data_IF_108282059855
#
_entry.id   IF_108282059855
#
_cell.length_a   1.000
_cell.length_b   1.000
_cell.length_c   1.000
_cell.angle_alpha   90.00
_cell.angle_beta   90.00
_cell.angle_gamma   90.00
#
_symmetry.space_group_name_H-M   'P 1'
#
loop_
_entity.id
_entity.type
_entity.pdbx_description
1 polymer ?
#
# COMPACT_ATOMS: atom_id res chain seq x y z
N UNK A 1 23.09 3.31 -1.98
CA UNK A 1 23.97 3.46 -0.70
C UNK A 1 23.16 3.40 0.43
N UNK A 2 22.73 3.09 1.24
CA UNK A 2 22.64 3.08 2.71
C UNK A 2 21.47 3.71 2.91
N UNK A 3 20.42 3.82 3.81
CA UNK A 3 19.33 4.60 4.10
C UNK A 3 19.47 4.59 5.55
N UNK A 4 19.34 5.85 5.94
CA UNK A 4 19.36 5.72 7.88
C UNK A 4 18.16 6.36 7.99
N UNK A 5 17.55 5.77 8.75
CA UNK A 5 16.25 6.84 9.64
C UNK A 5 16.40 7.15 10.37
N UNK A 6 15.78 8.22 11.36
CA UNK A 6 15.88 8.43 12.54
C UNK A 6 14.76 8.89 12.87
N UNK A 7 14.05 7.63 13.58
CA UNK A 7 11.99 7.70 14.61
C UNK A 7 12.01 7.75 15.56
N UNK A 8 10.92 8.54 15.98
CA UNK A 8 10.71 8.49 17.14
C UNK A 8 10.32 7.14 17.92
N UNK A 9 10.87 7.33 19.53
CA UNK A 9 10.56 5.77 19.97
C UNK A 9 8.91 5.25 20.27
N UNK A 10 8.01 6.04 19.15
CA UNK A 10 6.64 5.91 19.69
C UNK A 10 6.73 4.64 18.44
N UNK A 11 7.91 4.41 17.47
CA UNK A 11 7.73 3.80 15.91
C UNK A 11 8.19 2.36 16.43
N UNK A 12 8.60 2.18 17.13
CA UNK A 12 9.21 0.44 17.69
C UNK A 12 8.60 -0.56 17.04
N UNK A 13 7.37 -0.48 16.61
CA UNK A 13 6.22 -1.82 16.02
C UNK A 13 6.72 -1.50 14.51
N UNK A 14 7.22 -0.04 14.06
CA UNK A 14 7.95 -0.53 12.05
C UNK A 14 8.79 -1.49 11.85
N UNK A 15 9.80 -1.52 12.57
CA UNK A 15 10.74 -2.51 11.79
C UNK A 15 9.77 -3.70 11.48
N UNK A 16 8.90 -4.32 11.51
CA UNK A 16 8.08 -5.75 11.43
C UNK A 16 7.25 -5.07 9.60
N UNK A 17 7.50 -3.48 9.02
CA UNK A 17 6.99 -3.79 7.82
C UNK A 17 8.16 -2.86 7.70
N UNK A 18 9.56 -2.73 7.97
CA UNK A 18 10.71 -2.43 7.29
C UNK A 18 11.62 -3.50 6.37
N UNK A 19 11.36 -5.14 7.72
CA UNK A 19 11.76 -6.34 7.82
C UNK A 19 11.09 -6.77 6.42
N UNK A 20 9.69 -6.66 6.59
CA UNK A 20 8.79 -7.02 5.10
C UNK A 20 9.52 -6.74 4.01
N UNK A 21 10.07 -5.82 3.46
CA UNK A 21 10.51 -4.96 2.15
C UNK A 21 12.33 -5.12 2.02
N UNK A 22 12.83 -5.11 3.28
CA UNK A 22 14.23 -4.72 3.48
C UNK A 22 14.81 -6.01 4.58
N UNK A 23 15.17 -7.50 4.33
CA UNK A 23 15.19 -7.91 5.48
C UNK A 23 16.46 -7.80 6.13
N UNK A 24 17.61 -7.14 5.61
CA UNK A 24 18.50 -6.90 6.21
C UNK A 24 18.91 -5.31 7.14
N UNK A 25 17.87 -5.09 6.94
CA UNK A 25 17.58 -3.79 7.88
C UNK A 25 18.09 -4.71 9.43
N UNK A 26 18.35 -3.11 10.01
CA UNK A 26 18.69 -3.18 11.42
C UNK A 26 18.42 -2.01 12.04
N UNK A 27 17.99 -2.52 13.32
CA UNK A 27 17.25 -0.95 14.08
C UNK A 27 18.34 -1.31 15.54
N UNK A 28 18.39 -0.01 16.03
CA UNK A 28 18.87 0.44 17.13
C UNK A 28 18.26 1.11 18.09
N UNK A 29 17.83 0.90 19.16
CA UNK A 29 17.05 1.92 19.97
C UNK A 29 18.44 2.81 21.06
N UNK A 30 18.09 4.03 20.76
CA UNK A 30 19.47 4.83 21.09
C UNK A 30 18.63 5.26 22.56
N UNK A 31 19.25 5.44 23.39
CA UNK A 31 19.46 5.51 24.87
C UNK A 31 20.06 7.14 24.99
N UNK A 32 19.49 7.61 25.92
CA UNK A 32 20.14 9.04 26.52
C UNK A 32 20.87 8.91 27.81
N UNK A 33 21.10 9.70 28.84
CA UNK A 33 22.03 10.11 29.92
C UNK A 33 20.51 8.83 30.39
N UNK A 34 20.97 8.22 31.42
CA UNK A 34 19.77 7.28 32.72
C UNK A 34 19.34 6.15 31.69
N UNK A 35 19.76 6.03 30.55
CA UNK A 35 18.52 5.00 29.83
C UNK A 35 17.39 5.13 29.43
N UNK A 36 17.40 6.81 29.36
CA UNK A 36 15.89 7.09 28.38
C UNK A 36 15.96 6.94 27.09
N UNK A 37 15.02 6.52 26.39
CA UNK A 37 15.17 6.41 25.00
C UNK A 37 15.03 7.12 24.07
N UNK A 38 15.47 7.72 23.18
CA UNK A 38 15.75 8.99 22.42
C UNK A 38 14.85 8.99 21.12
N UNK A 39 15.72 7.60 20.54
CA UNK A 39 14.82 7.61 18.95
C UNK A 39 15.44 6.41 18.62
N UNK A 40 14.43 5.59 18.06
CA UNK A 40 14.95 4.45 17.01
C UNK A 40 15.60 4.85 15.89
N UNK A 41 17.39 4.26 15.48
CA UNK A 41 17.81 3.69 14.84
C UNK A 41 17.53 2.98 13.38
N UNK A 42 17.17 3.46 12.51
CA UNK A 42 16.62 2.23 11.18
C UNK A 42 17.67 1.96 10.15
N UNK A 43 18.84 1.59 9.98
CA UNK A 43 19.73 1.31 8.78
C UNK A 43 18.68 0.51 7.72
N UNK A 44 18.95 0.42 6.52
CA UNK A 44 18.09 0.07 5.50
C UNK A 44 19.40 -0.20 4.10
N UNK A 45 19.72 -1.18 3.70
CA UNK A 45 20.90 -2.00 3.44
C UNK A 45 20.47 -1.06 1.45
N UNK A 46 21.37 -0.62 1.12
CA UNK A 46 21.54 -0.04 -0.03
C UNK A 46 21.18 -0.88 -1.42
N UNK A 47 21.89 -1.79 -1.07
CA UNK A 47 21.11 -2.57 -2.36
C UNK A 47 20.22 -3.44 -2.22
N UNK A 48 19.43 -3.49 -0.95
CA UNK A 48 17.97 -3.88 -1.04
C UNK A 48 16.91 -3.08 -0.94
N UNK A 49 16.82 -1.60 -1.28
CA UNK A 49 16.65 -0.73 -2.01
C UNK A 49 16.62 -0.53 -3.32
N UNK A 50 18.14 -1.30 -3.87
CA UNK A 50 18.04 -0.92 -4.99
C UNK A 50 17.52 -2.30 -5.93
N UNK A 51 17.68 -3.68 -5.42
CA UNK A 51 16.80 -4.69 -5.66
C UNK A 51 15.55 -4.65 -5.31
N UNK A 52 14.35 -3.72 -5.03
CA UNK A 52 13.20 -3.32 -5.43
C UNK A 52 12.88 -2.71 -6.64
N UNK A 53 13.84 -1.89 -7.32
CA UNK A 53 13.36 -1.38 -8.63
C UNK A 53 13.57 -1.79 -9.89
N UNK A 54 12.51 -1.37 -10.33
CA UNK A 54 11.70 -1.84 -11.85
C UNK A 54 10.59 -2.88 -11.60
N UNK A 55 10.63 -3.74 -11.99
CA UNK A 55 9.63 -4.45 -12.43
C UNK A 55 9.32 -6.34 -12.61
N UNK A 56 9.20 -7.33 -12.63
CA UNK A 56 9.21 -8.22 -13.04
C UNK A 56 8.87 -8.56 -15.13
N UNK A 57 9.50 -8.79 -15.24
CA UNK A 57 8.85 -9.38 -16.23
C UNK A 57 9.07 -11.35 -16.47
N UNK A 58 7.90 -12.01 -17.03
CA UNK A 58 7.54 -13.42 -17.33
C UNK A 58 7.72 -13.62 -18.64
N UNK A 59 8.18 -13.89 -19.21
CA UNK A 59 8.13 -14.63 -20.47
C UNK A 59 8.24 -15.68 -20.27
N UNK A 60 7.11 -16.56 -21.31
CA UNK A 60 6.73 -17.48 -22.04
C UNK A 60 6.75 -18.25 -23.21
N UNK A 61 7.86 -18.74 -23.88
CA UNK A 61 8.31 -18.49 -25.19
C UNK A 61 7.13 -19.54 -25.55
N UNK A 62 6.46 -20.21 -25.10
CA UNK A 62 5.12 -21.39 -25.94
C UNK A 62 4.47 -21.18 -24.82
N UNK A 63 2.80 -20.92 -25.47
CA UNK A 63 1.53 -21.79 -24.65
C UNK A 63 1.87 -23.43 -23.88
N UNK A 64 1.54 -22.72 -22.33
CA UNK A 64 1.57 -23.72 -21.62
C UNK A 64 3.07 -23.84 -21.28
N UNK A 65 4.01 -23.29 -21.22
CA UNK A 65 5.05 -23.68 -20.71
C UNK A 65 5.37 -23.04 -19.55
N UNK A 66 6.27 -23.30 -18.35
CA UNK A 66 6.99 -21.99 -17.39
C UNK A 66 7.33 -21.00 -17.62
N UNK A 67 7.40 -19.81 -17.38
CA UNK A 67 7.47 -18.49 -18.18
C UNK A 67 9.20 -18.61 -17.17
N UNK A 68 9.89 -18.17 -18.52
CA UNK A 68 11.39 -17.58 -17.48
C UNK A 68 10.74 -16.12 -16.83
N UNK A 69 11.61 -15.81 -16.03
CA UNK A 69 11.21 -14.32 -14.76
C UNK A 69 12.77 -13.78 -14.75
N UNK A 70 12.51 -12.67 -15.45
CA UNK A 70 13.81 -11.61 -15.33
C UNK A 70 13.39 -10.28 -14.14
N UNK A 71 14.54 -9.66 -13.77
CA UNK A 71 14.19 -8.32 -13.36
C UNK A 71 14.26 -7.36 -14.60
N UNK A 72 13.01 -6.05 -14.98
CA UNK A 72 13.05 -5.33 -16.02
C UNK A 72 13.28 -3.76 -15.62
N UNK A 73 14.23 -3.46 -15.92
CA UNK A 73 14.59 -2.37 -15.70
C UNK A 73 14.41 -0.73 -16.34
N UNK A 74 13.63 -1.07 -17.10
CA UNK A 74 13.27 -0.02 -18.09
C UNK A 74 12.33 1.28 -18.40
N UNK A 75 11.91 0.96 -17.20
CA UNK A 75 10.43 1.70 -16.45
C UNK A 75 9.60 1.59 -17.66
N UNK A 76 8.82 2.54 -18.49
CA UNK A 76 7.49 3.00 -19.09
C UNK A 76 8.43 2.04 -20.73
N UNK A 77 9.17 1.56 -20.72
CA UNK A 77 9.43 0.69 -22.37
C UNK A 77 9.22 -0.91 -22.23
N UNK A 78 8.22 -1.18 -21.89
CA UNK A 78 8.60 -3.19 -22.08
C UNK A 78 8.64 -3.39 -23.57
N UNK A 79 9.64 -4.28 -23.22
CA UNK A 79 10.17 -5.12 -24.57
C UNK A 79 10.73 -6.24 -23.84
N UNK A 80 10.48 -7.29 -24.77
CA UNK A 80 11.36 -8.01 -24.23
C UNK A 80 13.21 -8.39 -24.55
N UNK A 81 13.31 -8.76 -23.71
CA UNK A 81 14.84 -8.85 -23.75
C UNK A 81 15.49 -9.83 -24.73
N UNK A 82 16.51 -9.10 -25.71
CA UNK A 82 16.80 -9.97 -26.93
C UNK A 82 16.92 -11.19 -27.25
N UNK A 83 17.73 -11.55 -26.03
CA UNK A 83 18.04 -13.35 -25.97
C UNK A 83 16.78 -13.90 -26.04
N UNK A 84 15.37 -13.33 -24.99
CA UNK A 84 14.53 -14.27 -24.92
C UNK A 84 13.68 -14.06 -26.06
N UNK A 85 13.87 -12.73 -26.84
CA UNK A 85 12.81 -13.21 -28.15
C UNK A 85 12.98 -13.56 -29.14
N UNK A 86 14.45 -14.17 -29.10
CA UNK A 86 14.92 -14.65 -30.52
C UNK A 86 14.53 -16.23 -30.64
N UNK A 87 14.19 -17.04 -29.59
CA UNK A 87 13.50 -18.05 -29.35
C UNK A 87 12.25 -18.07 -29.14
N UNK A 88 11.42 -16.78 -29.33
CA UNK A 88 10.15 -16.62 -28.85
C UNK A 88 9.34 -17.27 -30.28
N UNK A 89 8.52 -18.38 -29.77
CA UNK A 89 7.03 -18.23 -30.71
C UNK A 89 5.40 -18.01 -31.16
N UNK A 90 5.17 -18.43 -32.09
CA UNK A 90 3.70 -17.30 -32.12
C UNK A 90 3.04 -17.01 -31.37
N UNK A 91 3.05 -17.84 -30.02
CA UNK A 91 1.82 -17.94 -28.83
C UNK A 91 2.65 -17.53 -28.01
N UNK A 92 3.95 -16.54 -28.38
CA UNK A 92 4.83 -16.71 -27.06
C UNK A 92 4.25 -14.83 -26.50
N UNK A 93 4.13 -15.03 -25.11
CA UNK A 93 3.79 -13.99 -23.96
C UNK A 93 4.70 -13.69 -23.12
N UNK A 94 4.29 -11.85 -22.83
CA UNK A 94 5.22 -11.30 -21.55
C UNK A 94 4.36 -10.44 -21.04
N UNK A 95 4.45 -10.43 -19.51
CA UNK A 95 3.63 -10.38 -18.21
C UNK A 95 4.42 -9.19 -17.86
N UNK A 96 4.39 -8.35 -17.45
CA UNK A 96 5.32 -7.42 -16.17
C UNK A 96 4.87 -7.15 -15.45
N UNK A 97 5.13 -7.38 -14.36
CA UNK A 97 4.16 -7.19 -13.26
C UNK A 97 5.10 -6.52 -12.07
N UNK A 98 4.47 -6.01 -11.16
CA UNK A 98 5.34 -5.21 -10.18
C UNK A 98 4.05 -3.74 -9.44
N UNK A 99 4.87 -3.09 -8.96
CA UNK A 99 3.89 -1.82 -8.15
C UNK A 99 4.68 -0.50 -8.84
N UNK A 100 3.53 0.41 -9.32
CA UNK A 100 4.08 1.33 -9.45
C UNK A 100 3.21 2.48 -8.04
N UNK A 101 4.69 3.51 -7.88
CA UNK A 101 4.57 4.70 -6.53
C UNK A 101 3.59 5.47 -7.59
N UNK A 102 2.41 6.17 -6.87
CA UNK A 102 1.79 6.93 -6.92
C UNK A 102 1.94 8.40 -5.85
N UNK A 103 2.88 9.00 -6.66
CA UNK A 103 3.39 10.37 -5.65
C UNK A 103 2.41 11.35 -5.06
N UNK A 104 1.53 11.14 -5.66
CA UNK A 104 0.42 12.54 -5.13
C UNK A 104 -0.70 11.69 -6.07
N UNK A 105 -1.69 12.17 -4.45
CA UNK A 105 -3.26 11.67 -4.93
C UNK A 105 -4.18 12.99 -5.99
N UNK A 106 -4.72 12.30 -6.95
CA UNK A 106 -5.00 13.07 -7.49
C UNK A 106 -5.55 12.13 -8.94
N UNK A 107 -6.48 13.16 -9.98
CA UNK A 107 -6.88 12.46 -11.12
C UNK A 107 -5.56 12.14 -12.39
N UNK A 108 -5.24 10.67 -12.33
CA UNK A 108 -4.51 10.20 -13.32
C UNK A 108 -5.00 9.94 -14.71
N UNK A 109 -4.51 9.86 -15.95
CA UNK A 109 -4.64 8.83 -17.03
C UNK A 109 -3.73 8.12 -17.13
N UNK A 110 -3.94 6.99 -17.93
CA UNK A 110 -2.71 6.11 -18.61
C UNK A 110 -2.59 5.55 -19.94
N UNK A 111 -1.73 6.22 -21.09
CA UNK A 111 -2.11 5.70 -22.22
C UNK A 111 -0.91 4.61 -22.65
N UNK A 112 -1.28 3.99 -23.21
CA UNK A 112 -0.66 2.79 -23.43
C UNK A 112 -0.05 2.70 -25.20
N UNK A 113 0.85 2.90 -25.80
CA UNK A 113 1.24 2.46 -26.81
C UNK A 113 2.36 1.23 -27.39
N UNK A 114 1.46 0.51 -28.27
CA UNK A 114 1.43 -0.74 -28.62
C UNK A 114 0.89 -2.06 -28.30
N UNK A 115 1.21 -3.34 -28.66
CA UNK A 115 0.21 -4.63 -28.57
C UNK A 115 0.47 -5.29 -26.97
N UNK A 116 -0.08 -4.03 -25.88
CA UNK A 116 -0.67 -4.87 -24.81
C UNK A 116 -1.82 -4.18 -23.80
N UNK A 117 -2.00 -4.87 -22.99
CA UNK A 117 -3.23 -4.52 -21.80
C UNK A 117 -2.79 -3.98 -20.44
N UNK A 118 -3.10 -2.76 -19.94
CA UNK A 118 -2.07 -2.30 -18.61
C UNK A 118 -3.54 -2.18 -17.67
N UNK A 119 -3.03 -2.94 -16.57
CA UNK A 119 -4.25 -3.49 -15.64
C UNK A 119 -3.08 -2.53 -14.00
N UNK A 120 -4.02 -1.58 -13.53
CA UNK A 120 -3.32 -1.39 -12.43
C UNK A 120 -4.36 -2.01 -11.26
N UNK A 121 -4.12 -2.39 -10.20
CA UNK A 121 -4.92 -2.77 -8.72
C UNK A 121 -5.53 -3.66 -9.24
N UNK A 122 -5.22 -4.59 -10.61
CA UNK A 122 -6.21 -5.74 -11.06
C UNK A 122 -7.18 -5.75 -11.67
N UNK A 123 -7.17 -3.90 -12.52
CA UNK A 123 -8.71 -3.80 -13.54
C UNK A 123 -7.78 -2.95 -14.43
N UNK A 124 -8.40 -3.82 -15.68
CA UNK A 124 -8.07 -2.72 -17.07
C UNK A 124 -8.13 -1.35 -16.92
N UNK A 125 -7.07 -0.62 -17.24
CA UNK A 125 -7.19 0.81 -17.30
C UNK A 125 -7.76 1.88 -18.62
N UNK A 126 -8.89 2.68 -18.12
CA UNK A 126 -9.50 3.18 -19.03
C UNK A 126 -9.59 4.24 -18.49
N UNK A 127 -9.28 5.55 -19.05
CA UNK A 127 -10.08 7.55 -19.38
C UNK A 127 -9.36 7.70 -17.91
N UNK A 128 -9.66 9.27 -17.38
CA UNK A 128 -9.15 9.47 -15.91
C UNK A 128 -9.86 9.11 -14.78
N UNK A 129 -8.90 8.85 -14.15
CA UNK A 129 -9.26 8.25 -12.86
C UNK A 129 -8.72 8.68 -11.40
N UNK A 130 -9.47 8.77 -10.55
CA UNK A 130 -8.61 9.29 -9.36
C UNK A 130 -7.95 8.31 -8.51
N UNK A 131 -6.62 8.22 -8.10
CA UNK A 131 -5.81 7.33 -7.37
C UNK A 131 -5.28 8.15 -6.56
N UNK A 132 -5.18 7.47 -5.51
CA UNK A 132 -4.41 7.66 -3.89
C UNK A 132 -2.56 7.82 -4.32
N UNK A 133 -2.16 8.71 -3.39
CA UNK A 133 -1.09 8.64 -3.25
C UNK A 133 -0.48 6.68 -2.47
N UNK A 134 1.10 6.67 -3.00
CA UNK A 134 1.06 5.07 -2.68
C UNK A 134 1.58 4.24 -3.58
N UNK A 135 2.00 2.98 -3.17
CA UNK A 135 1.79 1.86 -4.11
C UNK A 135 0.51 1.11 -4.65
N UNK A 136 0.21 0.61 -6.28
CA UNK A 136 -0.35 0.38 -6.60
C UNK A 136 -0.40 -0.75 -7.43
N UNK A 137 -0.32 -1.74 -7.67
CA UNK A 137 -0.24 -2.87 -7.98
C UNK A 137 -0.15 -2.73 -9.78
N UNK A 138 0.80 -2.89 -10.29
CA UNK A 138 0.15 -3.24 -11.80
C UNK A 138 0.87 -4.27 -12.65
N UNK A 139 0.35 -4.69 -13.65
CA UNK A 139 0.55 -5.71 -14.62
C UNK A 139 0.28 -5.11 -16.11
N UNK A 140 0.94 -5.55 -17.21
CA UNK A 140 1.29 -5.36 -18.72
C UNK A 140 1.42 -6.29 -19.12
N UNK A 141 -0.06 -7.48 -19.88
CA UNK A 141 0.17 -8.10 -20.70
C UNK A 141 0.25 -7.71 -21.79
N UNK A 142 1.41 -8.60 -22.56
CA UNK A 142 1.31 -8.45 -24.27
C UNK A 142 1.20 -10.09 -24.68
N UNK A 143 0.19 -9.60 -25.59
CA UNK A 143 0.05 -11.41 -25.89
C UNK A 143 0.39 -11.70 -27.47
N UNK A 144 1.25 -10.28 -28.13
CA UNK A 144 1.97 -10.52 -29.64
C UNK A 144 3.15 -10.15 -29.60
N UNK A 145 4.02 -11.72 -29.45
CA UNK A 145 5.55 -11.93 -29.22
C UNK A 145 6.52 -11.34 -30.37
N UNK A 146 7.16 -10.71 -30.41
CA UNK A 146 8.10 -10.03 -31.08
C UNK A 146 9.36 -9.48 -31.01
N UNK A 147 10.56 -9.04 -31.41
CA UNK A 147 11.73 -8.82 -31.27
C UNK A 147 11.35 -6.65 -30.75
N UNK A 148 10.34 -6.30 -32.12
CA UNK A 148 9.61 -5.37 -32.75
C UNK A 148 8.26 -4.59 -31.48
N UNK A 149 8.02 -5.91 -30.90
CA UNK A 149 6.77 -4.79 -30.44
C UNK A 149 7.46 -4.66 -29.05
N UNK A 150 7.18 -3.46 -29.01
CA UNK A 150 7.75 -2.19 -27.59
C UNK A 150 5.82 -1.69 -26.78
N UNK A 151 5.91 -2.09 -26.00
CA UNK A 151 4.76 -1.26 -25.24
C UNK A 151 5.05 -0.29 -24.54
N UNK A 152 4.87 0.88 -24.73
CA UNK A 152 5.20 2.46 -24.38
C UNK A 152 4.05 2.78 -22.83
N UNK A 153 4.47 2.51 -21.54
CA UNK A 153 3.31 3.21 -20.46
C UNK A 153 3.44 4.68 -20.33
N UNK A 154 2.40 5.69 -20.65
CA UNK A 154 2.60 6.80 -20.36
C UNK A 154 1.82 7.29 -19.56
N UNK A 155 1.58 8.54 -18.11
CA UNK A 155 0.58 8.55 -17.37
C UNK A 155 0.36 10.70 -17.71
N UNK A 156 -0.78 10.92 -17.29
CA UNK A 156 -1.10 12.24 -17.36
C UNK A 156 -0.92 12.43 -15.66
N UNK A 157 -0.38 13.01 -15.18
CA UNK A 157 -0.81 12.83 -13.51
C UNK A 157 -1.41 14.28 -13.27
N UNK A 158 -2.09 14.59 -12.23
CA UNK A 158 -2.50 15.51 -11.84
C UNK A 158 -2.04 17.30 -11.86
N UNK A 159 -2.87 17.69 -12.43
CA UNK A 159 -2.55 19.40 -12.88
C UNK A 159 -1.83 19.57 -13.96
N UNK A 160 -1.54 18.24 -15.04
CA UNK A 160 -0.85 18.51 -16.19
C UNK A 160 -1.64 18.36 -17.39
N UNK A 161 -1.44 18.72 -19.03
CA UNK A 161 -1.89 18.53 -19.81
C UNK A 161 -1.56 17.67 -20.97
N UNK A 162 -0.63 17.32 -20.71
CA UNK A 162 0.44 16.26 -21.39
C UNK A 162 0.72 14.98 -20.98
N UNK A 163 0.72 13.64 -21.44
CA UNK A 163 1.25 12.74 -20.74
C UNK A 163 2.84 12.61 -21.03
N UNK A 164 3.32 12.02 -20.05
CA UNK A 164 5.36 12.03 -19.62
C UNK A 164 4.94 10.63 -19.90
N UNK A 165 6.37 10.20 -19.68
CA UNK A 165 6.62 8.57 -19.50
C UNK A 165 7.01 8.65 -17.48
N UNK A 166 6.41 7.51 -17.58
CA UNK A 166 6.63 7.19 -15.78
C UNK A 166 8.44 7.05 -15.83
N UNK A 167 9.11 7.98 -14.64
CA UNK A 167 10.21 7.36 -14.65
C UNK A 167 10.91 6.45 -14.17
N UNK A 168 11.79 5.44 -14.08
CA UNK A 168 12.02 3.99 -13.50
C UNK A 168 11.66 4.29 -12.09
N UNK A 169 11.79 4.83 -11.73
CA UNK A 169 12.24 5.04 -10.40
C UNK A 169 10.78 4.69 -9.09
N UNK A 170 9.65 5.20 -10.33
CA UNK A 170 8.09 4.67 -9.79
C UNK A 170 7.52 3.16 -10.07
N UNK A 171 8.82 2.62 -10.51
CA UNK A 171 8.06 0.91 -10.37
C UNK A 171 9.48 0.25 -9.50
N UNK A 172 8.48 -1.07 -9.06
CA UNK A 172 9.15 -1.85 -7.92
C UNK A 172 8.28 -3.02 -8.25
N UNK A 173 9.51 -3.81 -7.67
CA UNK A 173 9.67 -5.35 -8.37
C UNK A 173 8.42 -6.15 -7.24
N UNK A 174 8.09 -5.09 -6.12
CA UNK A 174 7.70 -5.78 -4.92
C UNK A 174 5.94 -6.00 -5.46
N UNK A 175 5.62 -6.86 -5.18
CA UNK A 175 3.65 -6.42 -4.94
C UNK A 175 3.59 -5.53 -3.77
N UNK A 176 2.70 -4.85 -3.70
CA UNK A 176 1.74 -4.51 -2.97
C UNK A 176 1.58 -5.09 -1.62
N UNK A 177 2.06 -4.66 -0.38
CA UNK A 177 2.02 -5.71 0.92
C UNK A 177 1.11 -6.57 0.86
N UNK A 178 0.97 -8.03 1.48
CA UNK A 178 0.07 -8.76 1.51
C UNK A 178 -0.97 -8.61 2.94
N UNK A 179 -0.23 -7.45 3.47
CA UNK A 179 -0.18 -7.48 5.17
C UNK A 179 -1.25 -5.66 4.64
N UNK A 180 -1.66 -5.42 6.29
CA UNK A 180 -2.91 -4.21 6.20
C UNK A 180 -4.42 -4.78 5.68
N UNK A 181 -5.14 -3.39 5.67
CA UNK A 181 -6.37 -3.57 5.59
C UNK A 181 -6.65 -2.94 4.16
N UNK A 182 -7.86 -3.34 3.37
CA UNK A 182 -8.02 -2.89 2.30
C UNK A 182 -8.86 -1.96 2.62
N UNK A 183 -8.55 -0.50 2.09
CA UNK A 183 -8.89 0.92 2.36
C UNK A 183 -9.50 1.17 1.13
N UNK A 184 -10.92 1.51 1.54
CA UNK A 184 -12.12 1.86 0.29
C UNK A 184 -12.13 3.45 0.84
N UNK A 185 -11.87 4.90 0.00
CA UNK A 185 -12.49 5.87 0.11
C UNK A 185 -13.50 6.68 -0.85
N UNK A 186 -14.05 7.15 -0.08
CA UNK A 186 -15.31 7.84 -0.71
C UNK A 186 -15.61 9.48 -0.67
N UNK A 187 -16.11 9.83 -1.72
CA UNK A 187 -16.58 11.72 -1.52
C UNK A 187 -17.48 11.67 -0.82
N UNK A 188 -17.57 12.73 0.70
CA UNK A 188 -18.15 13.21 1.91
C UNK A 188 -18.16 11.99 3.03
N UNK A 189 -19.04 12.63 4.07
CA UNK A 189 -18.96 11.68 5.17
C UNK A 189 -19.84 10.56 5.59
N UNK A 190 -20.62 9.81 4.40
CA UNK A 190 -21.06 9.04 4.48
C UNK A 190 -20.67 7.23 3.98
N UNK A 191 -19.79 6.95 3.66
CA UNK A 191 -19.25 5.87 3.41
C UNK A 191 -20.20 4.98 2.55
N UNK A 192 -21.03 5.75 1.35
CA UNK A 192 -22.00 5.62 0.43
C UNK A 192 -21.19 5.73 -1.16
N UNK A 193 -21.83 5.23 -1.89
CA UNK A 193 -21.42 5.46 -3.35
C UNK A 193 -20.49 4.33 -3.56
N UNK A 194 -20.14 4.81 -5.27
CA UNK A 194 -18.92 3.99 -5.73
C UNK A 194 -17.62 4.58 -4.83
N UNK A 195 -16.71 3.66 -4.19
CA UNK A 195 -15.39 4.67 -3.33
C UNK A 195 -14.62 5.36 -5.12
N UNK A 196 -13.80 6.28 -4.43
CA UNK A 196 -13.17 7.05 -5.53
C UNK A 196 -11.62 6.12 -5.57
N UNK A 197 -11.03 5.33 -4.62
CA UNK A 197 -10.03 4.79 -5.04
C UNK A 197 -9.95 3.76 -4.20
N UNK A 198 -9.67 2.52 -3.77
CA UNK A 198 -9.02 1.32 -3.21
C UNK A 198 -7.28 1.35 -3.02
N UNK A 199 -7.10 1.04 -2.09
CA UNK A 199 -5.59 0.72 -1.84
C UNK A 199 -5.69 -0.26 -0.63
N UNK A 200 -4.68 -1.39 -0.65
CA UNK A 200 -4.28 -1.64 1.01
C UNK A 200 -3.29 -1.14 1.89
N UNK A 201 -3.95 -0.77 3.30
CA UNK A 201 -3.02 0.22 3.75
C UNK A 201 -2.40 -0.69 4.97
N UNK A 202 -0.99 -0.97 5.06
CA UNK A 202 -0.28 -1.98 6.09
C UNK A 202 -0.62 -1.54 7.25
N UNK A 203 -0.26 -0.45 8.19
CA UNK A 203 -0.83 0.25 9.12
C UNK A 203 -1.94 1.77 9.12
N UNK A 204 -2.79 1.96 10.30
CA UNK A 204 -3.58 2.73 10.43
C UNK A 204 -2.81 4.00 11.34
N UNK A 205 -1.84 4.70 10.56
CA UNK A 205 -1.05 5.77 11.76
C UNK A 205 -1.30 6.58 10.89
N UNK A 206 -1.89 7.32 10.71
CA UNK A 206 -2.15 8.15 9.86
C UNK A 206 -2.23 9.63 10.38
N UNK A 207 -1.16 10.76 9.87
CA UNK A 207 -1.37 12.23 10.32
C UNK A 207 -0.97 12.70 8.77
N UNK A 208 -2.21 13.21 8.33
CA UNK A 208 -2.05 13.63 7.02
C UNK A 208 -1.56 15.19 7.03
N UNK A 209 -0.94 15.76 5.86
CA UNK A 209 -1.38 16.84 5.61
C UNK A 209 -3.18 17.49 4.95
N UNK A 210 -3.64 18.51 5.17
CA UNK A 210 -4.98 18.49 4.40
C UNK A 210 -5.36 17.93 3.70
N UNK A 211 -4.03 17.90 2.79
CA UNK A 211 -4.78 17.35 1.08
C UNK A 211 -4.93 16.10 1.17
N UNK A 212 -4.03 15.19 1.62
CA UNK A 212 -4.47 13.74 1.89
C UNK A 212 -5.28 12.89 2.15
N UNK A 213 -5.48 11.42 2.11
CA UNK A 213 -5.37 10.89 0.76
C UNK A 213 -6.47 11.60 -0.14
N UNK A 214 -7.65 12.52 0.09
CA UNK A 214 -8.59 13.11 -0.31
C UNK A 214 -8.61 14.55 0.03
N UNK A 215 -9.34 15.28 -0.32
CA UNK A 215 -9.70 16.49 -0.46
C UNK A 215 -11.12 16.58 0.72
N UNK A 216 -11.22 16.99 1.67
CA UNK A 216 -12.04 17.11 2.67
C UNK A 216 -13.44 17.92 1.64
N UNK A 217 -14.71 17.42 2.33
CA UNK A 217 -15.01 15.95 3.20
C UNK A 217 -14.77 14.69 2.42
N UNK A 218 -14.70 13.78 3.13
CA UNK A 218 -14.67 12.28 2.87
C UNK A 218 -14.66 11.53 3.88
N UNK A 219 -14.86 10.67 3.24
CA UNK A 219 -14.86 9.02 4.21
C UNK A 219 -14.53 8.04 3.91
N UNK A 220 -13.65 7.03 4.77
CA UNK A 220 -13.29 5.76 4.65
C UNK A 220 -13.36 4.66 4.95
N UNK A 221 -13.36 3.33 4.50
CA UNK A 221 -13.50 2.37 5.04
C UNK A 221 -12.64 1.20 4.96
N UNK A 222 -12.08 0.86 6.30
CA UNK A 222 -10.61 -0.41 6.41
C UNK A 222 -11.48 -1.71 6.38
N UNK A 223 -11.67 -2.45 5.79
CA UNK A 223 -11.71 -3.91 5.74
C UNK A 223 -10.85 -4.96 6.04
N UNK A 224 -10.85 -6.18 6.49
CA UNK A 224 -9.67 -6.88 6.17
C UNK A 224 -10.13 -8.12 7.72
N UNK A 225 -9.28 -8.93 7.93
CA UNK A 225 -9.13 -9.89 9.26
C UNK A 225 -7.95 -9.03 10.24
N UNK A 226 -8.22 -9.25 11.09
CA UNK A 226 -7.30 -9.03 12.27
C UNK A 226 -6.97 -10.76 13.15
N UNK A 227 -5.69 -11.03 12.67
CA UNK A 227 -5.34 -12.07 13.64
C UNK A 227 -4.82 -11.89 15.16
N UNK A 228 -5.51 -12.10 16.06
CA UNK A 228 -5.23 -12.24 17.42
C UNK A 228 -4.69 -13.29 17.41
N UNK A 229 -3.47 -13.16 18.41
CA UNK A 229 -2.34 -14.35 18.80
C UNK A 229 -2.91 -14.94 20.17
N UNK A 230 -3.55 -14.81 20.62
CA UNK A 230 -3.80 -15.65 22.04
C UNK A 230 -5.22 -14.76 21.78
N UNK A 231 -5.96 -16.11 23.02
CA UNK A 231 -7.49 -15.68 23.54
C UNK A 231 -7.37 -14.72 24.62
N UNK A 232 -8.15 -14.07 25.06
CA UNK A 232 -7.93 -13.12 26.14
C UNK A 232 -8.31 -11.81 25.84
N UNK A 233 -8.50 -10.56 26.71
CA UNK A 233 -9.07 -9.24 26.72
C UNK A 233 -8.26 -8.46 26.36
N UNK A 234 -8.61 -7.86 24.94
CA UNK A 234 -8.04 -6.86 23.86
C UNK A 234 -8.39 -5.61 24.52
N UNK A 235 -7.30 -4.55 24.18
CA UNK A 235 -8.31 -3.05 24.35
C UNK A 235 -7.63 -2.51 23.26
N UNK A 236 -8.84 -1.85 22.23
CA UNK A 236 -8.53 -1.32 21.23
C UNK A 236 -8.90 0.19 21.41
N UNK A 237 -7.60 0.65 20.65
CA UNK A 237 -7.80 2.44 20.74
C UNK A 237 -7.95 3.07 19.14
N UNK A 238 -9.04 3.73 19.14
CA UNK A 238 -9.17 4.70 18.11
C UNK A 238 -8.60 5.91 17.96
N UNK A 239 -7.74 6.86 17.70
CA UNK A 239 -7.66 8.14 17.76
C UNK A 239 -8.10 8.56 16.39
N UNK A 240 -8.75 9.51 16.19
CA UNK A 240 -9.45 10.38 14.70
C UNK A 240 -9.49 11.64 14.92
N UNK A 241 -9.39 12.47 13.79
CA UNK A 241 -9.92 13.52 13.38
C UNK A 241 -10.03 13.94 12.42
N UNK A 242 -11.30 13.79 11.78
CA UNK A 242 -12.67 13.66 12.56
C UNK A 242 -13.59 11.99 13.49
N UNK A 243 -14.43 11.67 12.84
CA UNK A 243 -15.13 10.51 13.32
C UNK A 243 -14.99 9.00 12.94
N UNK A 244 -14.96 8.80 13.94
CA UNK A 244 -14.79 6.95 13.67
C UNK A 244 -15.43 5.64 14.20
N UNK A 245 -15.74 4.79 13.97
CA UNK A 245 -16.33 3.73 14.05
C UNK A 245 -15.78 2.32 13.95
N UNK A 246 -16.10 1.20 15.04
CA UNK A 246 -14.96 0.00 14.87
C UNK A 246 -15.95 -0.92 14.71
N UNK A 247 -15.80 -2.09 14.08
CA UNK A 247 -16.58 -3.28 14.17
C UNK A 247 -15.41 -4.51 14.09
N UNK A 248 -15.73 -5.62 15.07
CA UNK A 248 -14.95 -6.87 14.67
C UNK A 248 -16.06 -7.96 15.17
N UNK A 249 -16.23 -8.81 13.93
CA UNK A 249 -16.81 -10.39 14.04
C UNK A 249 -18.53 -9.48 13.50
N UNK A 250 -18.52 -8.76 12.54
CA UNK A 250 -20.07 -7.75 12.40
C UNK A 250 -20.92 -7.09 13.30
N UNK A 251 -20.18 -6.92 14.85
CA UNK A 251 -20.65 -6.48 15.90
C UNK A 251 -19.62 -4.71 16.52
N UNK A 252 -20.58 -3.97 16.31
CA UNK A 252 -20.34 -2.55 16.21
C UNK A 252 -19.56 -2.46 18.22
N UNK A 253 -18.08 -2.11 17.94
CA UNK A 253 -17.43 -2.66 19.48
C UNK A 253 -17.23 -0.66 20.25
N UNK A 254 -17.24 0.25 19.13
CA UNK A 254 -16.85 1.23 19.40
C UNK A 254 -17.80 2.39 18.80
N UNK A 255 -18.03 3.41 18.97
CA UNK A 255 -18.12 4.81 17.99
C UNK A 255 -17.98 5.76 18.79
N UNK A 256 -17.49 6.83 18.14
CA UNK A 256 -17.10 8.43 18.32
C UNK A 256 -17.26 9.42 17.34
N UNK A 257 -18.61 10.26 16.61
CA UNK A 257 -18.46 10.56 15.18
C UNK A 257 -18.97 12.04 15.73
N UNK A 258 -18.31 12.55 16.13
CA UNK A 258 -18.58 13.79 16.68
C UNK A 258 -17.82 14.68 15.12
N UNK A 259 -18.20 15.78 14.87
CA UNK A 259 -17.40 16.51 13.61
C UNK A 259 -17.28 17.35 14.44
N UNK A 260 -15.48 18.26 13.73
CA UNK A 260 -14.95 19.15 13.32
C UNK A 260 -14.43 19.07 15.28
N UNK A 261 -14.16 17.90 15.34
CA UNK A 261 -13.49 17.41 16.77
C UNK A 261 -12.62 16.30 16.92
N UNK A 262 -11.39 16.30 17.80
CA UNK A 262 -10.68 14.96 17.93
C UNK A 262 -11.80 13.42 18.28
N UNK A 263 -11.97 12.61 17.90
CA UNK A 263 -12.70 11.28 18.80
C UNK A 263 -11.95 10.41 18.97
N UNK A 264 -11.99 9.74 19.86
CA UNK A 264 -11.60 8.61 20.98
C UNK A 264 -12.46 7.30 20.83
N UNK A 265 -11.97 6.02 20.11
CA UNK A 265 -12.50 5.33 21.28
C UNK A 265 -11.60 4.13 21.83
N UNK A 266 -11.97 3.97 22.99
CA UNK A 266 -11.24 2.92 23.75
C UNK A 266 -12.31 1.86 24.30
N UNK A 267 -11.74 0.76 24.13
CA UNK A 267 -12.92 -0.31 24.75
C UNK A 267 -12.13 -1.41 24.35
N UNK A 268 -12.49 -2.46 25.43
CA UNK A 268 -12.30 -3.89 25.71
C UNK A 268 -13.21 -5.19 24.87
N UNK A 269 -12.40 -5.54 24.45
CA UNK A 269 -12.93 -7.19 23.57
C UNK A 269 -12.40 -8.27 24.04
N UNK A 270 -13.26 -9.51 24.25
CA UNK A 270 -12.78 -10.64 23.67
C UNK A 270 -12.65 -11.28 22.89
N UNK A 271 -11.54 -11.60 22.63
CA UNK A 271 -11.23 -12.09 21.85
C UNK A 271 -10.56 -13.91 21.89
N UNK A 272 -10.96 -14.67 21.04
CA UNK A 272 -10.37 -16.10 20.59
C UNK A 272 -8.80 -15.50 19.93
N UNK A 273 -8.55 -16.70 20.12
CA UNK A 273 -7.14 -16.84 18.89
C UNK A 273 -7.33 -17.04 17.72
N UNK A 274 -6.61 -16.46 16.56
CA UNK A 274 -7.26 -16.62 15.49
C UNK A 274 -7.68 -15.51 14.93
N UNK A 275 -8.44 -16.03 13.37
CA UNK A 275 -8.80 -14.64 12.61
C UNK A 275 -10.21 -13.90 13.14
N UNK A 276 -10.21 -12.57 13.08
CA UNK A 276 -11.66 -12.02 13.38
C UNK A 276 -11.44 -11.09 11.88
N UNK A 277 -13.10 -11.07 11.76
CA UNK A 277 -13.12 -9.93 10.88
C UNK A 277 -13.07 -8.51 11.06
N UNK A 278 -12.75 -7.82 10.81
CA UNK A 278 -12.91 -6.47 11.16
C UNK A 278 -13.05 -4.97 10.00
N UNK A 279 -13.54 -4.41 10.60
CA UNK A 279 -14.33 -3.05 9.61
C UNK A 279 -13.65 -1.65 10.77
N UNK A 280 -12.94 -0.79 10.14
CA UNK A 280 -13.20 0.57 10.32
C UNK A 280 -13.69 1.68 9.49
N UNK A 281 -14.57 2.22 10.07
CA UNK A 281 -15.14 3.83 9.11
C UNK A 281 -14.81 4.67 9.85
N UNK A 282 -14.14 5.83 8.87
CA UNK A 282 -13.59 7.37 9.42
C UNK A 282 -14.27 7.98 8.86
N UNK A 283 -14.47 9.09 9.18
CA UNK A 283 -14.93 10.36 7.71
C UNK A 283 -13.87 11.66 8.24
N UNK A 284 -13.75 12.82 7.51
CA UNK A 284 -13.58 13.72 7.54
C UNK A 284 -13.86 15.58 6.80
N UNK A 285 -14.41 16.01 7.63
CA UNK A 285 -15.12 17.13 7.46
C UNK A 285 -14.01 18.05 7.19
N UNK A 286 -13.04 18.51 7.52
CA UNK A 286 -12.02 19.82 7.36
C UNK A 286 -11.17 19.67 8.53
N UNK A 287 -10.28 20.49 8.59
CA UNK A 287 -8.98 20.69 9.71
C UNK A 287 -8.12 19.74 9.67
N UNK A 288 -7.48 19.37 10.94
CA UNK A 288 -6.64 18.26 11.18
C UNK A 288 -6.79 16.94 10.74
N UNK A 289 -5.94 16.25 10.19
CA UNK A 289 -5.92 14.95 10.12
C UNK A 289 -5.49 13.83 11.01
N UNK A 290 -6.11 12.84 11.44
CA UNK A 290 -5.56 12.22 12.03
C UNK A 290 -6.37 10.79 12.18
N UNK A 291 -6.07 9.38 11.71
CA UNK A 291 -6.54 8.13 12.17
C UNK A 291 -5.33 6.79 12.67
N UNK A 292 -5.51 6.94 14.07
CA UNK A 292 -4.57 6.18 14.50
C UNK A 292 -5.05 5.22 15.14
N UNK A 293 -4.34 3.35 14.99
CA UNK A 293 -5.24 2.48 15.26
C UNK A 293 -4.56 1.64 16.28
N UNK A 294 -5.01 1.38 17.91
CA UNK A 294 -3.87 0.71 18.67
C UNK A 294 -4.56 -0.56 19.32
N UNK A 295 -3.93 -1.46 19.79
CA UNK A 295 -4.13 -2.42 20.49
C UNK A 295 -3.44 -2.68 21.83
N UNK A 296 -3.71 -3.01 22.56
CA UNK A 296 -3.04 -3.58 23.73
C UNK A 296 -3.49 -5.65 24.00
N UNK A 297 -2.64 -6.09 23.29
CA UNK A 297 -2.93 -7.45 23.64
C UNK A 297 -3.08 -8.61 25.15
N UNK A 298 -3.46 -9.18 25.48
CA UNK A 298 -3.46 -9.72 26.62
C UNK A 298 -2.07 -10.23 27.56
N UNK A 299 -2.11 -9.26 28.42
CA UNK A 299 -0.17 -9.21 29.16
C UNK A 299 0.39 -8.40 28.61
N UNK A 300 0.25 -7.93 27.35
CA UNK A 300 1.41 -6.62 26.96
C UNK A 300 1.02 -5.30 26.81
N UNK A 301 1.58 -4.33 26.61
CA UNK A 301 1.24 -3.12 26.03
C UNK A 301 0.58 -2.13 25.12
N UNK A 302 0.43 -1.67 25.02
CA UNK A 302 -0.80 -0.51 24.10
C UNK A 302 0.38 -0.45 23.15
N UNK A 303 0.18 -0.84 21.57
CA UNK A 303 1.22 -0.50 20.38
C UNK A 303 0.01 -0.34 19.38
N UNK A 304 0.54 0.32 18.45
CA UNK A 304 0.35 -0.05 17.09
C UNK A 304 0.24 -1.04 16.72
N UNK A 305 -1.03 -1.25 15.81
CA UNK A 305 -1.60 -2.57 15.55
C UNK A 305 -0.29 -3.07 13.96
N UNK A 306 0.01 -4.10 14.19
CA UNK A 306 1.20 -4.26 13.51
C UNK A 306 0.74 -4.86 12.15
N UNK A 307 1.14 -4.50 10.84
CA UNK A 307 0.70 -5.19 9.24
C UNK A 307 0.65 -6.75 9.45
N UNK A 308 1.61 -6.98 10.32
CA UNK A 308 1.66 -8.84 10.47
C UNK A 308 0.89 -9.38 10.63
N UNK A 309 -0.37 -9.27 11.58
CA UNK A 309 -1.79 -9.23 12.09
C UNK A 309 -2.92 -8.97 11.70
N UNK A 310 -2.68 -7.64 10.34
CA UNK A 310 -3.91 -7.62 9.48
C UNK A 310 -3.48 -8.49 8.21
N UNK A 311 -4.51 -8.66 7.40
CA UNK A 311 -4.90 -9.49 6.27
C UNK A 311 -5.90 -8.69 5.46
N UNK A 312 -5.93 -7.94 4.20
CA UNK A 312 -6.83 -7.42 3.59
C UNK A 312 -7.72 -7.83 3.44
#
# INVERSE_FOLDING_TARGET
QDALFLLDTYYQDVPELFTAYYPGTRFELVEGPGGNPLYLSVAVPGDEIAALQGSLGVYTQQAGTQGVVETYAGGSRFAWPPSLAADAGEDATADWVGSLLIPASGLYDFAVDGPGEFTLDGKPWSGQQFLGKGLHGFALQQNEPGTDAVIVVSWLPPGKTENELIAPNYFFTVAPPGHGLTGQYFEGELWEGEPAFTRVDPMLLFAWPEQEPWPAPFSARWTGVLTAPSSGVYRFQLNADDGVRMWLDGELVGESVRPDDVNLIDTEVVLDAGPHDIRIDYFQRGGGKALEFWWQPPGEQLRPVPPGVLSP
#
